data_IF_789590821812
#
_entry.id   IF_789590821812
#
_cell.length_a   1.000
_cell.length_b   1.000
_cell.length_c   1.000
_cell.angle_alpha   90.00
_cell.angle_beta   90.00
_cell.angle_gamma   90.00
#
_symmetry.space_group_name_H-M   'P 1'
#
loop_
_entity.id
_entity.type
_entity.pdbx_description
1 polymer ?
#
# COMPACT_ATOMS: atom_id res chain seq x y z
N UNK A 1 -24.51 54.01 -26.03
CA UNK A 1 -23.35 52.65 -26.39
C UNK A 1 -22.36 52.62 -25.09
N UNK A 2 -21.61 53.93 -24.72
CA UNK A 2 -20.80 53.62 -24.06
C UNK A 2 -20.76 52.95 -22.55
N UNK A 3 -21.95 53.41 -21.93
CA UNK A 3 -22.46 52.89 -21.09
C UNK A 3 -22.59 51.38 -21.02
N UNK A 4 -23.63 50.71 -21.86
CA UNK A 4 -23.70 49.65 -22.09
C UNK A 4 -22.26 48.74 -21.95
N UNK A 5 -21.44 49.36 -23.07
CA UNK A 5 -20.39 48.35 -23.06
C UNK A 5 -19.26 48.26 -22.26
N UNK A 6 -18.97 49.46 -21.39
CA UNK A 6 -18.59 49.77 -19.99
C UNK A 6 -19.02 48.53 -18.79
N UNK A 7 -20.43 48.84 -18.74
CA UNK A 7 -21.00 47.40 -17.71
C UNK A 7 -21.25 46.15 -17.81
N UNK A 8 -21.12 45.70 -19.43
CA UNK A 8 -20.97 44.26 -19.91
C UNK A 8 -19.56 44.12 -19.70
N UNK A 9 -18.00 44.59 -19.74
CA UNK A 9 -16.83 44.74 -19.59
C UNK A 9 -16.68 44.63 -17.99
N UNK A 10 -17.07 45.05 -17.25
CA UNK A 10 -16.73 45.13 -15.74
C UNK A 10 -17.73 43.72 -15.29
N UNK A 11 -18.97 43.62 -15.90
CA UNK A 11 -19.06 41.93 -15.07
C UNK A 11 -18.33 40.67 -15.98
N UNK A 12 -18.22 41.08 -17.41
CA UNK A 12 -17.22 40.09 -17.56
C UNK A 12 -15.84 39.85 -16.71
N UNK A 13 -15.02 40.90 -16.23
CA UNK A 13 -14.08 40.69 -15.49
C UNK A 13 -14.22 40.28 -14.29
N UNK A 14 -15.18 40.43 -13.62
CA UNK A 14 -15.58 40.18 -12.17
C UNK A 14 -16.31 38.60 -12.59
N UNK A 15 -16.45 38.08 -13.21
CA UNK A 15 -16.54 36.80 -13.49
C UNK A 15 -15.57 36.08 -13.68
N UNK A 16 -14.73 36.55 -14.63
CA UNK A 16 -13.26 35.94 -14.78
C UNK A 16 -12.37 36.16 -13.71
N UNK A 17 -12.07 37.12 -12.43
CA UNK A 17 -11.55 37.30 -11.25
C UNK A 17 -12.25 35.92 -10.48
N UNK A 18 -13.63 35.58 -10.77
CA UNK A 18 -13.73 34.99 -9.57
C UNK A 18 -13.53 33.44 -10.31
N UNK A 19 -13.72 33.17 -11.16
CA UNK A 19 -13.23 31.85 -11.64
C UNK A 19 -11.60 31.84 -11.71
N UNK A 20 -10.73 32.88 -11.85
CA UNK A 20 -8.97 33.08 -11.50
C UNK A 20 -8.93 32.78 -10.09
N UNK A 21 -9.74 33.39 -9.02
CA UNK A 21 -9.66 33.05 -7.61
C UNK A 21 -9.75 31.45 -7.02
N UNK A 22 -11.11 30.96 -7.83
CA UNK A 22 -11.09 29.25 -7.47
C UNK A 22 -9.98 28.69 -8.29
N UNK A 23 -9.94 28.76 -8.82
CA UNK A 23 -8.51 28.20 -9.91
C UNK A 23 -7.12 28.07 -9.03
N UNK A 24 -6.71 29.80 -8.18
CA UNK A 24 -5.80 29.49 -7.10
C UNK A 24 -6.22 29.07 -6.49
N UNK A 25 -7.48 29.01 -5.23
CA UNK A 25 -7.29 27.92 -4.59
C UNK A 25 -7.41 26.53 -4.35
N UNK A 26 -7.91 26.62 -5.23
CA UNK A 26 -7.41 24.58 -5.82
C UNK A 26 -6.15 24.41 -6.06
N UNK A 27 -5.16 25.10 -6.78
CA UNK A 27 -4.12 24.99 -6.91
C UNK A 27 -2.99 25.02 -5.24
N UNK A 28 -3.77 25.97 -4.81
CA UNK A 28 -2.75 26.11 -3.40
C UNK A 28 -3.21 25.00 -2.38
N UNK A 29 -4.80 24.92 -2.65
CA UNK A 29 -5.01 23.60 -2.04
C UNK A 29 -4.61 22.26 -2.44
N UNK A 30 -4.42 22.10 -3.24
CA UNK A 30 -3.62 20.68 -3.98
C UNK A 30 -2.39 20.95 -3.67
N UNK A 31 -1.65 21.74 -4.01
CA UNK A 31 -0.06 22.23 -3.39
C UNK A 31 -0.25 21.81 -1.97
N UNK A 32 -0.80 22.28 -0.76
CA UNK A 32 -0.32 22.45 0.41
C UNK A 32 -1.03 20.85 1.11
N UNK A 33 -1.92 19.85 0.00
CA UNK A 33 -2.26 18.75 0.84
C UNK A 33 -0.88 17.73 0.45
N UNK A 34 -0.48 17.79 -1.09
CA UNK A 34 0.47 17.61 -0.93
C UNK A 34 2.04 17.49 -0.53
N UNK A 35 1.56 18.54 -0.12
CA UNK A 35 3.35 18.59 0.33
C UNK A 35 3.28 18.90 2.08
N UNK A 36 2.02 19.05 2.87
CA UNK A 36 2.47 19.19 3.87
C UNK A 36 1.63 18.08 5.22
N UNK A 37 0.13 17.58 4.68
CA UNK A 37 -0.57 16.80 5.74
C UNK A 37 -0.77 15.48 5.05
N UNK A 38 -1.31 15.30 4.18
CA UNK A 38 -1.90 14.04 3.54
C UNK A 38 -1.24 12.92 3.09
N UNK A 39 -0.48 13.22 2.30
CA UNK A 39 0.51 12.53 0.99
C UNK A 39 2.12 12.24 1.16
N UNK A 40 2.61 11.40 1.70
CA UNK A 40 3.84 12.09 2.07
C UNK A 40 4.49 10.29 2.27
N UNK A 41 5.60 9.79 1.60
CA UNK A 41 5.72 9.01 2.15
C UNK A 41 6.66 8.65 3.92
N UNK A 42 6.55 7.68 4.18
CA UNK A 42 6.43 7.53 5.71
C UNK A 42 7.35 6.31 6.06
N UNK A 43 8.60 6.27 6.45
CA UNK A 43 9.49 5.14 6.72
C UNK A 43 9.53 5.21 8.03
N UNK A 44 9.80 3.52 8.78
CA UNK A 44 10.20 3.39 9.66
C UNK A 44 9.08 3.69 10.75
N UNK A 45 8.23 4.61 10.56
CA UNK A 45 7.41 5.15 11.89
C UNK A 45 5.92 4.56 12.17
N UNK A 46 5.88 3.23 11.83
CA UNK A 46 4.39 2.34 12.10
C UNK A 46 4.46 1.70 13.46
N UNK A 47 3.51 1.87 13.91
CA UNK A 47 3.66 1.03 15.49
C UNK A 47 3.13 0.07 15.30
N UNK A 48 2.85 -0.73 16.35
CA UNK A 48 2.30 -2.26 16.41
C UNK A 48 0.35 -2.05 16.09
N UNK A 49 0.01 -0.85 16.76
CA UNK A 49 -1.04 -0.42 16.14
C UNK A 49 -1.51 -0.30 14.99
N UNK A 50 -0.68 0.04 14.57
CA UNK A 50 -0.82 0.50 12.92
C UNK A 50 -0.60 -0.57 12.23
N UNK A 51 -0.11 -1.39 12.24
CA UNK A 51 0.11 -3.26 11.89
C UNK A 51 -0.53 -4.08 12.29
N UNK A 52 -1.48 -3.57 12.99
CA UNK A 52 -2.30 -4.67 13.78
C UNK A 52 -3.41 -5.57 12.76
N UNK A 53 -3.99 -5.00 11.58
CA UNK A 53 -4.75 -5.70 10.59
C UNK A 53 -3.77 -6.70 10.09
N UNK A 54 -2.43 -6.50 9.94
CA UNK A 54 -1.88 -7.48 8.86
C UNK A 54 -1.97 -9.11 9.59
N UNK A 55 -1.94 -9.18 11.52
CA UNK A 55 -1.76 -10.23 11.59
C UNK A 55 -3.81 -10.87 11.63
N UNK A 56 -4.57 -10.21 12.16
CA UNK A 56 -5.98 -9.98 11.98
C UNK A 56 -6.56 -10.43 10.49
N UNK A 57 -6.17 -9.95 9.52
CA UNK A 57 -6.59 -10.39 8.20
C UNK A 57 -6.16 -11.69 7.58
N UNK A 58 -5.15 -12.05 8.42
CA UNK A 58 -4.98 -13.84 8.06
C UNK A 58 -5.03 -15.02 9.26
N UNK A 59 -6.13 -13.60 10.21
CA UNK A 59 -6.43 -14.92 11.33
C UNK A 59 -5.16 -15.54 12.02
N UNK A 60 -4.07 -14.93 12.49
CA UNK A 60 -3.15 -15.14 13.12
C UNK A 60 -3.39 -14.55 14.72
N UNK A 61 -4.05 -13.40 14.70
CA UNK A 61 -3.99 -12.43 16.06
C UNK A 61 -2.98 -11.20 16.17
N UNK A 62 -3.43 -9.95 16.41
CA UNK A 62 -2.67 -8.94 16.83
C UNK A 62 -2.02 -9.30 18.10
N UNK A 63 -2.31 -10.00 19.31
CA UNK A 63 -1.53 -10.49 20.34
C UNK A 63 -0.22 -10.75 19.91
N UNK A 64 0.02 -11.61 18.77
CA UNK A 64 1.30 -12.11 18.24
C UNK A 64 2.65 -10.59 17.99
N UNK A 65 1.91 -9.53 17.82
CA UNK A 65 2.89 -8.58 17.25
C UNK A 65 4.24 -8.11 18.74
N UNK A 66 5.38 -8.71 18.55
CA UNK A 66 6.41 -8.16 19.32
C UNK A 66 7.11 -6.57 18.78
N UNK A 67 7.20 -6.49 17.38
CA UNK A 67 7.64 -4.97 17.30
C UNK A 67 7.46 -5.10 15.69
N UNK A 68 7.43 -3.97 15.22
CA UNK A 68 7.79 -3.50 13.62
C UNK A 68 9.24 -3.09 13.51
N UNK A 69 9.72 -4.03 12.77
CA UNK A 69 11.10 -3.91 12.47
C UNK A 69 11.74 -2.81 11.59
N UNK A 70 10.56 -2.93 10.42
CA UNK A 70 10.47 -1.78 9.42
C UNK A 70 9.25 -1.71 8.71
N UNK A 71 8.92 -0.30 8.62
CA UNK A 71 7.83 0.21 7.59
C UNK A 71 7.71 0.97 6.49
N UNK A 72 7.31 1.11 5.28
CA UNK A 72 7.36 2.03 4.45
C UNK A 72 5.71 1.82 4.22
N UNK A 73 5.46 3.56 4.10
CA UNK A 73 3.94 3.97 3.57
C UNK A 73 4.45 4.91 2.62
N UNK A 74 4.31 4.56 1.18
CA UNK A 74 4.09 5.54 0.02
C UNK A 74 2.83 6.44 0.39
N UNK A 75 3.49 7.58 -0.01
CA UNK A 75 2.07 8.83 -1.13
C UNK A 75 1.26 7.66 -2.15
N UNK A 76 0.05 8.31 -1.71
CA UNK A 76 -1.05 8.00 -2.18
C UNK A 76 -0.91 8.80 -3.59
N UNK A 77 -1.38 7.88 -4.73
CA UNK A 77 -1.16 9.06 -6.38
C UNK A 77 -2.81 9.41 -5.86
N UNK A 78 -3.10 10.43 -7.16
CA UNK A 78 -4.70 10.66 -7.23
C UNK A 78 -5.27 9.40 -7.94
N UNK A 79 -5.22 8.43 -8.42
CA UNK A 79 -5.52 7.14 -8.89
C UNK A 79 -5.55 6.01 -8.03
N UNK A 80 -4.87 6.22 -6.83
CA UNK A 80 -5.17 5.50 -5.73
C UNK A 80 -3.59 4.74 -5.75
N UNK A 81 -2.19 4.99 -6.37
CA UNK A 81 -1.66 4.06 -6.64
C UNK A 81 -1.10 4.21 -5.45
N UNK A 82 -0.33 3.24 -4.61
CA UNK A 82 0.26 2.92 -3.52
C UNK A 82 1.64 1.69 -3.49
N UNK A 83 2.60 1.92 -2.83
CA UNK A 83 3.33 1.07 -1.88
C UNK A 83 3.30 0.96 -0.44
N UNK A 84 2.78 -0.03 0.38
CA UNK A 84 2.82 -0.20 1.89
C UNK A 84 4.03 -1.38 2.04
N UNK A 85 4.69 -1.18 2.76
CA UNK A 85 5.34 -2.90 3.17
C UNK A 85 5.61 -2.87 4.69
N UNK A 86 5.64 -3.65 5.70
CA UNK A 86 6.02 -3.60 6.58
C UNK A 86 6.85 -5.18 7.00
N UNK A 87 7.84 -4.84 7.78
CA UNK A 87 8.49 -6.37 8.59
C UNK A 87 8.18 -6.33 10.11
N UNK A 88 7.54 -7.44 10.21
CA UNK A 88 7.09 -7.74 12.00
C UNK A 88 7.58 -8.58 12.28
N UNK A 89 8.10 -8.32 13.86
CA UNK A 89 8.28 -9.94 14.48
C UNK A 89 7.00 -10.31 15.03
N UNK A 90 7.08 -11.64 15.49
CA UNK A 90 5.85 -12.51 16.37
C UNK A 90 6.55 -13.21 16.90
N UNK A 91 5.55 -13.30 18.07
CA UNK A 91 6.40 -14.34 19.47
C UNK A 91 5.94 -15.64 19.02
N UNK A 92 4.95 -16.09 18.12
CA UNK A 92 4.80 -17.36 17.85
C UNK A 92 3.89 -17.97 16.79
N UNK A 93 4.45 -18.60 15.98
CA UNK A 93 3.53 -19.12 14.65
C UNK A 93 4.62 -20.06 14.32
N UNK A 94 3.49 -21.69 13.96
CA UNK A 94 3.84 -22.83 13.69
C UNK A 94 3.89 -23.45 12.01
N UNK A 95 4.43 -24.34 11.70
CA UNK A 95 3.86 -24.78 10.04
C UNK A 95 2.73 -25.36 10.18
N UNK A 96 2.35 -26.02 10.99
CA UNK A 96 0.88 -27.11 11.21
C UNK A 96 -0.24 -25.95 12.05
N UNK A 97 -0.14 -24.92 12.21
CA UNK A 97 -1.23 -24.06 12.17
C UNK A 97 -1.45 -23.11 10.67
N UNK A 98 -0.19 -22.95 10.24
CA UNK A 98 -0.42 -22.52 8.69
C UNK A 98 -1.14 -23.27 7.55
N UNK A 99 -0.55 -24.64 7.40
CA UNK A 99 -1.28 -25.89 6.66
C UNK A 99 -2.91 -25.98 6.93
N UNK A 100 -2.78 -26.04 8.46
CA UNK A 100 -4.51 -26.24 8.89
C UNK A 100 -5.57 -25.06 8.81
N UNK A 101 -4.95 -23.49 8.50
CA UNK A 101 -5.67 -22.56 7.86
C UNK A 101 -5.93 -22.38 6.91
N UNK A 102 -7.00 -22.23 6.55
CA UNK A 102 -7.68 -21.70 4.92
C UNK A 102 -7.22 -20.51 4.45
N UNK A 103 -6.71 -20.34 2.85
CA UNK A 103 -6.01 -19.05 2.76
C UNK A 103 -4.57 -19.01 2.96
N UNK A 104 -4.16 -19.58 3.59
CA UNK A 104 -2.41 -19.88 3.47
C UNK A 104 -2.04 -20.70 2.14
N UNK A 105 -0.84 -20.37 1.14
CA UNK A 105 0.05 -21.10 0.16
C UNK A 105 1.19 -21.19 0.51
N UNK A 106 1.86 -22.40 0.19
CA UNK A 106 3.30 -22.47 0.18
C UNK A 106 4.05 -21.50 -0.98
N UNK A 107 4.75 -21.02 -0.58
CA UNK A 107 5.13 -19.98 -1.73
C UNK A 107 6.13 -20.98 -2.80
N UNK A 108 6.11 -22.24 -2.89
CA UNK A 108 6.13 -23.25 -3.84
C UNK A 108 5.42 -23.65 -4.39
N UNK A 109 4.53 -23.48 -4.28
CA UNK A 109 2.83 -23.99 -4.64
C UNK A 109 2.07 -23.38 -4.59
N UNK A 110 1.96 -22.09 -5.29
CA UNK A 110 1.42 -20.83 -5.83
C UNK A 110 -0.11 -21.01 -6.47
N UNK A 111 -0.78 -20.85 -6.79
CA UNK A 111 -1.72 -20.80 -7.90
C UNK A 111 -1.51 -19.62 -8.81
N UNK A 112 -1.59 -19.81 -10.29
CA UNK A 112 -1.03 -19.29 -11.21
C UNK A 112 -1.26 -17.24 -10.31
N UNK A 113 -2.82 -16.83 -10.54
CA UNK A 113 -2.94 -14.98 -10.41
C UNK A 113 -1.98 -14.74 -8.46
N UNK A 114 -1.95 -15.86 -7.97
CA UNK A 114 -1.18 -15.46 -6.82
C UNK A 114 0.25 -15.53 -7.33
N UNK A 115 0.71 -16.74 -7.60
CA UNK A 115 2.56 -16.70 -8.41
C UNK A 115 2.80 -14.98 -9.19
N UNK A 116 1.53 -14.96 -10.09
CA UNK A 116 1.89 -13.68 -10.90
C UNK A 116 1.68 -12.38 -9.88
N UNK A 117 0.95 -12.19 -8.94
CA UNK A 117 1.07 -11.63 -7.65
C UNK A 117 2.47 -11.10 -6.94
N UNK A 118 3.16 -12.46 -6.88
CA UNK A 118 4.32 -12.48 -6.23
C UNK A 118 5.04 -11.73 -6.68
N UNK A 119 5.43 -12.55 -7.92
CA UNK A 119 5.94 -11.98 -9.22
C UNK A 119 6.19 -9.95 -9.01
N UNK A 120 5.07 -10.06 -9.30
CA UNK A 120 4.83 -8.43 -9.88
C UNK A 120 5.56 -7.42 -8.48
N UNK A 121 4.70 -8.08 -7.00
CA UNK A 121 5.50 -7.44 -5.98
C UNK A 121 7.27 -7.16 -5.63
N UNK A 122 7.51 -8.26 -6.55
CA UNK A 122 9.48 -8.32 -6.21
C UNK A 122 9.64 -7.06 -7.69
N UNK A 123 9.14 -6.43 -7.95
CA UNK A 123 9.42 -5.52 -8.80
C UNK A 123 9.86 -4.08 -7.64
N UNK A 124 9.63 -4.00 -6.19
CA UNK A 124 9.27 -3.19 -5.62
C UNK A 124 10.82 -3.05 -4.81
N UNK A 125 12.11 -4.10 -4.69
CA UNK A 125 12.78 -4.11 -4.22
C UNK A 125 14.08 -3.10 -4.10
N UNK A 126 13.82 -2.54 -5.02
CA UNK A 126 14.65 -1.00 -5.23
C UNK A 126 13.78 0.16 -4.03
N UNK A 127 12.81 0.57 -3.43
CA UNK A 127 12.53 0.97 -2.84
C UNK A 127 12.29 0.49 -1.25
N UNK A 128 11.78 -1.04 -1.41
CA UNK A 128 12.14 -1.55 -0.23
C UNK A 128 12.83 -2.12 0.22
N UNK A 129 14.45 -2.17 -0.08
CA UNK A 129 15.18 -3.15 0.01
C UNK A 129 15.01 -3.97 0.88
N UNK A 130 14.91 -3.71 2.14
CA UNK A 130 14.73 -4.68 3.57
C UNK A 130 14.00 -5.90 3.35
N UNK A 131 13.12 -5.79 2.73
CA UNK A 131 11.90 -6.68 2.03
C UNK A 131 12.77 -8.21 1.59
N UNK A 132 11.68 -8.81 2.08
CA UNK A 132 12.70 -10.48 1.60
C UNK A 132 12.80 -10.51 0.10
N UNK A 133 13.40 -10.85 -0.87
CA UNK A 133 13.41 -11.23 -2.28
C UNK A 133 13.55 -13.05 -2.45
N UNK A 134 12.17 -12.82 -3.58
CA UNK A 134 11.87 -14.61 -4.15
C UNK A 134 12.98 -15.42 -4.01
N UNK A 135 13.99 -15.28 -4.46
CA UNK A 135 15.67 -15.93 -4.52
C UNK A 135 16.05 -16.34 -3.04
N UNK A 136 15.97 -15.09 -2.13
CA UNK A 136 16.42 -15.53 -0.78
C UNK A 136 15.65 -16.64 0.43
N UNK A 137 14.27 -16.56 0.26
CA UNK A 137 13.17 -17.15 0.50
C UNK A 137 13.21 -18.35 0.23
N UNK A 138 13.80 -19.47 1.42
CA UNK A 138 13.16 -20.80 1.31
C UNK A 138 11.65 -21.31 0.82
N UNK A 139 11.37 -21.60 -0.45
CA UNK A 139 10.33 -21.17 -0.76
C UNK A 139 9.42 -22.07 -0.02
N UNK A 140 10.01 -23.48 0.57
CA UNK A 140 9.30 -24.50 1.27
C UNK A 140 8.71 -24.39 2.53
N UNK A 141 9.57 -23.08 3.01
CA UNK A 141 8.75 -22.95 4.76
C UNK A 141 8.11 -21.51 4.78
N UNK A 142 8.08 -20.49 3.62
CA UNK A 142 7.39 -19.50 3.35
C UNK A 142 5.85 -19.71 2.79
N UNK A 143 4.85 -19.87 3.80
CA UNK A 143 3.80 -19.31 3.81
C UNK A 143 3.01 -18.09 3.00
N UNK A 144 2.21 -18.05 2.13
CA UNK A 144 1.45 -16.52 1.56
C UNK A 144 0.56 -16.47 1.54
N UNK A 145 -0.44 -15.33 2.53
CA UNK A 145 -1.78 -15.36 2.12
C UNK A 145 -2.30 -14.26 1.46
N UNK A 146 -2.74 -14.66 0.26
CA UNK A 146 -3.37 -13.39 -0.42
C UNK A 146 -4.89 -12.56 0.31
N UNK A 147 -4.35 -11.25 0.74
CA UNK A 147 -5.60 -11.11 1.38
C UNK A 147 -6.53 -10.16 0.28
N UNK A 148 -6.03 -9.55 -1.04
CA UNK A 148 -6.15 -9.04 -1.90
C UNK A 148 -5.65 -9.03 -3.25
N UNK A 149 -6.02 -9.55 -4.92
CA UNK A 149 -5.14 -9.15 -5.96
C UNK A 149 -6.43 -8.70 -6.58
N UNK A 150 -6.33 -7.24 -7.04
CA UNK A 150 -6.49 -6.68 -7.84
C UNK A 150 -5.78 -6.73 -9.49
N UNK A 151 -7.18 -7.45 -10.27
CA UNK A 151 -6.67 -7.82 -11.36
C UNK A 151 -7.05 -6.35 -13.16
N UNK A 152 -6.61 -6.19 -13.96
CA UNK A 152 -7.20 -5.81 -15.05
C UNK A 152 -7.30 -7.22 -16.09
N UNK A 153 -8.37 -7.91 -16.08
CA UNK A 153 -8.45 -8.83 -17.05
C UNK A 153 -7.68 -10.15 -16.18
N UNK A 154 -7.03 -10.91 -17.01
CA UNK A 154 -6.07 -12.05 -15.70
C UNK A 154 -4.68 -11.20 -15.17
N UNK A 155 -4.38 -10.48 -15.62
CA UNK A 155 -3.21 -9.36 -14.79
C UNK A 155 -3.05 -8.94 -13.83
N UNK A 156 -2.80 -9.13 -12.92
CA UNK A 156 -2.18 -8.53 -11.82
C UNK A 156 -2.07 -7.16 -11.75
N UNK A 157 -2.29 -6.40 -11.18
CA UNK A 157 -2.51 -4.71 -11.04
C UNK A 157 -1.82 -4.34 -9.41
N UNK A 158 -2.42 -4.86 -8.87
CA UNK A 158 -2.46 -4.37 -7.31
C UNK A 158 -1.98 -6.16 -6.23
N UNK A 159 -1.65 -6.26 -5.09
CA UNK A 159 -1.93 -7.06 -4.51
C UNK A 159 -1.92 -6.73 -3.05
N UNK A 160 -2.23 -7.27 -2.22
CA UNK A 160 -1.95 -7.38 -0.74
C UNK A 160 -1.55 -8.50 -0.20
N UNK A 161 -0.42 -8.77 0.18
CA UNK A 161 -0.11 -9.91 0.07
C UNK A 161 0.68 -10.34 1.75
N UNK A 162 0.55 -11.20 2.63
CA UNK A 162 1.03 -11.43 3.70
C UNK A 162 2.00 -12.90 3.93
N UNK A 163 3.27 -12.39 3.82
CA UNK A 163 4.29 -13.60 3.69
C UNK A 163 4.61 -13.77 5.58
N UNK A 164 4.62 -15.39 5.85
CA UNK A 164 4.58 -15.73 7.30
C UNK A 164 6.23 -16.47 6.90
N UNK A 165 6.87 -16.00 7.93
CA UNK A 165 8.77 -17.14 7.87
C UNK A 165 8.46 -17.66 9.11
N UNK A 166 8.05 -19.06 9.37
CA UNK A 166 7.98 -19.50 10.75
C UNK A 166 9.23 -19.94 11.94
N UNK A 167 10.04 -19.93 10.92
CA UNK A 167 11.28 -20.16 11.22
C UNK A 167 12.05 -18.93 12.33
N UNK A 168 11.83 -17.77 11.53
CA UNK A 168 12.47 -16.94 11.60
C UNK A 168 11.19 -16.01 12.78
N UNK A 169 10.08 -16.28 13.24
CA UNK A 169 8.81 -15.72 13.74
C UNK A 169 8.70 -14.10 12.96
N UNK A 170 8.62 -13.86 11.66
CA UNK A 170 8.84 -13.13 11.01
C UNK A 170 7.15 -12.82 9.80
N UNK A 171 6.39 -11.99 10.01
CA UNK A 171 5.73 -11.70 9.27
C UNK A 171 6.11 -10.30 8.21
N UNK A 172 5.53 -10.62 6.57
CA UNK A 172 6.53 -9.28 5.94
C UNK A 172 4.89 -9.44 5.65
N UNK A 173 4.12 -8.12 5.35
CA UNK A 173 3.36 -7.40 4.51
C UNK A 173 3.57 -6.80 3.41
N UNK A 174 2.95 -6.79 2.40
CA UNK A 174 3.17 -5.92 1.02
C UNK A 174 1.83 -5.56 0.52
N UNK A 175 1.26 -4.06 0.34
CA UNK A 175 0.22 -3.52 -0.27
C UNK A 175 0.56 -2.91 -1.41
N UNK A 176 0.42 -3.33 -2.61
CA UNK A 176 0.65 -2.35 -3.70
C UNK A 176 -0.92 -2.37 -4.86
N UNK A 177 -0.71 -1.01 -5.44
CA UNK A 177 -1.64 -0.82 -6.50
C UNK A 177 -0.80 0.29 -7.76
N UNK A 178 -0.83 -0.30 -8.61
CA UNK A 178 -0.53 0.57 -9.49
C UNK A 178 -1.86 0.81 -11.12
#
# INVERSE_FOLDING_TARGET
MKNRIYNLGKKALTIWGGISLIGIILILGYLAYSTTIGNKTVENKATKSDVRFVLNWCRLGDERIEKVTNSYESGRSFTGDFLDAYAIDISKVTREELKNKKGFYRLDSLPKVLKDAVEMTSGWEHEIPWFPKLEDLKKEEVYVYPWSIYCNGVTPTGAELIYVVPKNKKVYYIGTKM
#
